data_IF_728760703303
#
_entry.id   IF_728760703303
#
_cell.length_a   1.000
_cell.length_b   1.000
_cell.length_c   1.000
_cell.angle_alpha   90.00
_cell.angle_beta   90.00
_cell.angle_gamma   90.00
#
_symmetry.space_group_name_H-M   'P 1'
#
loop_
_entity.id
_entity.type
_entity.pdbx_description
1 polymer ?
#
# COMPACT_ATOMS: atom_id res chain seq x y z
N UNK A 1 -31.89 -6.87 9.54
CA UNK A 1 -29.90 -6.37 10.03
C UNK A 1 -29.83 -4.99 9.19
N UNK A 2 -28.86 -4.17 9.21
CA UNK A 2 -28.56 -3.53 7.79
C UNK A 2 -28.04 -3.87 7.03
N UNK A 3 -28.25 -2.79 5.74
CA UNK A 3 -27.22 -3.90 4.48
C UNK A 3 -26.24 -2.12 4.54
N UNK A 4 -24.83 -2.54 3.72
CA UNK A 4 -24.47 -1.65 4.04
C UNK A 4 -23.13 -1.19 2.59
N UNK A 5 -23.28 0.29 2.39
CA UNK A 5 -22.80 0.44 1.41
C UNK A 5 -21.09 0.80 1.26
N UNK A 6 -20.69 0.07 0.85
CA UNK A 6 -18.79 0.23 0.83
C UNK A 6 -17.88 0.40 -0.07
N UNK A 7 -16.57 0.48 -0.20
CA UNK A 7 -16.02 0.69 -1.45
C UNK A 7 -15.76 1.48 -2.15
N UNK A 8 -16.03 1.92 -3.56
CA UNK A 8 -16.07 3.35 -4.21
C UNK A 8 -17.16 3.83 -4.02
N UNK A 9 -17.85 3.47 -4.33
CA UNK A 9 -19.53 4.03 -4.37
C UNK A 9 -19.65 4.60 -2.77
N UNK A 10 -19.25 4.22 -2.07
CA UNK A 10 -19.34 5.07 -0.35
C UNK A 10 -18.14 5.85 -0.13
N UNK A 11 -17.22 5.79 -0.61
CA UNK A 11 -16.35 6.78 -1.01
C UNK A 11 -16.40 7.98 -1.93
N UNK A 12 -17.34 8.28 -2.32
CA UNK A 12 -18.16 9.38 -3.60
C UNK A 12 -18.98 10.32 -2.64
N UNK A 13 -19.50 9.08 -1.03
CA UNK A 13 -20.13 10.31 -0.14
C UNK A 13 -19.61 11.32 0.64
N UNK A 14 -17.98 10.97 0.65
CA UNK A 14 -17.37 11.37 1.70
C UNK A 14 -16.23 11.73 1.55
N UNK A 15 -15.79 12.47 0.43
CA UNK A 15 -14.76 12.57 -1.46
C UNK A 15 -15.43 13.23 -2.15
N UNK A 16 -15.76 14.88 -1.62
CA UNK A 16 -16.15 15.61 -2.66
C UNK A 16 -15.32 15.68 -3.77
N UNK A 17 -14.12 15.31 -3.94
CA UNK A 17 -13.06 15.52 -5.15
C UNK A 17 -13.16 13.51 -5.85
N UNK A 18 -13.81 13.03 -5.71
CA UNK A 18 -13.66 11.59 -5.81
C UNK A 18 -14.81 10.89 -6.58
N UNK A 19 -14.93 10.57 -7.71
CA UNK A 19 -16.16 10.11 -8.22
C UNK A 19 -16.01 8.27 -8.98
N UNK A 20 -15.99 7.74 -8.18
CA UNK A 20 -16.70 5.97 -8.61
C UNK A 20 -16.96 6.00 -10.33
N UNK A 21 -15.87 5.08 -10.95
CA UNK A 21 -16.42 5.34 -12.74
C UNK A 21 -18.14 4.56 -12.47
N UNK A 22 -19.10 5.14 -13.59
CA UNK A 22 -20.00 4.42 -13.72
C UNK A 22 -20.19 3.09 -14.21
N UNK A 23 -18.98 2.17 -14.22
CA UNK A 23 -19.11 0.47 -14.75
C UNK A 23 -18.14 0.03 -12.85
N UNK A 24 -18.27 1.68 -11.98
CA UNK A 24 -17.96 0.35 -10.57
C UNK A 24 -19.06 -0.36 -10.00
N UNK A 25 -18.86 -1.26 -9.08
CA UNK A 25 -19.40 -2.04 -8.57
C UNK A 25 -19.88 -1.76 -7.25
N UNK A 26 -21.37 -1.79 -6.82
CA UNK A 26 -21.59 -1.70 -5.49
C UNK A 26 -21.44 -2.82 -4.60
N UNK A 27 -20.43 -2.39 -4.07
CA UNK A 27 -20.15 -3.13 -2.79
C UNK A 27 -20.87 -3.08 -1.48
N UNK A 28 -21.50 -4.12 -1.24
CA UNK A 28 -22.61 -4.26 -0.35
C UNK A 28 -22.01 -5.74 0.41
N UNK A 29 -22.52 -5.03 2.16
CA UNK A 29 -22.18 -5.71 2.98
C UNK A 29 -23.76 -6.19 3.51
N UNK A 30 -23.91 -7.09 3.18
CA UNK A 30 -25.58 -7.54 3.92
C UNK A 30 -25.67 -9.56 4.39
N UNK A 31 -26.26 -9.33 5.21
CA UNK A 31 -27.12 -11.04 5.41
C UNK A 31 -27.99 -11.62 3.97
N UNK A 32 -28.35 -10.94 3.39
CA UNK A 32 -29.21 -11.60 2.51
C UNK A 32 -28.75 -10.89 0.85
N UNK A 33 -28.49 -11.62 -0.26
CA UNK A 33 -27.66 -11.09 -1.72
C UNK A 33 -29.09 -10.39 -2.07
N UNK A 34 -28.36 -9.06 -2.37
CA UNK A 34 -29.18 -8.06 -3.34
C UNK A 34 -29.57 -8.24 -4.63
N UNK A 35 -30.79 -8.30 -5.24
CA UNK A 35 -30.37 -7.82 -7.01
C UNK A 35 -30.78 -7.16 -7.27
N UNK A 36 -30.14 -6.68 -8.29
CA UNK A 36 -30.67 -5.31 -9.28
C UNK A 36 -29.98 -5.63 -10.34
N UNK A 37 -31.11 -6.05 -11.94
CA UNK A 37 -30.48 -5.98 -13.10
C UNK A 37 -29.82 -4.54 -13.42
N UNK A 38 -30.39 -3.58 -12.76
CA UNK A 38 -29.87 -2.54 -13.34
C UNK A 38 -28.13 -1.90 -12.77
N UNK A 39 -27.69 -3.00 -11.72
CA UNK A 39 -26.78 -2.86 -10.79
C UNK A 39 -25.97 -3.77 -10.96
N UNK A 40 -24.70 -3.82 -11.31
CA UNK A 40 -23.48 -4.86 -10.75
C UNK A 40 -23.40 -4.49 -9.21
N UNK A 41 -23.76 -5.69 -8.91
CA UNK A 41 -23.62 -5.77 -7.24
C UNK A 41 -22.85 -6.82 -6.49
N UNK A 42 -21.95 -6.56 -5.97
CA UNK A 42 -20.78 -7.26 -5.63
C UNK A 42 -21.14 -7.49 -3.46
N UNK A 43 -21.59 -8.81 -3.95
CA UNK A 43 -22.03 -9.09 -2.46
C UNK A 43 -21.47 -9.41 -1.44
N UNK A 44 -20.77 -8.78 0.22
CA UNK A 44 -20.51 -9.61 0.79
C UNK A 44 -20.78 -9.75 2.10
N UNK A 45 -20.37 -10.90 2.70
CA UNK A 45 -21.58 -11.80 3.47
C UNK A 45 -20.44 -11.69 4.88
N UNK A 46 -21.18 -11.86 5.85
CA UNK A 46 -20.98 -11.34 7.54
C UNK A 46 -20.32 -12.36 7.83
N UNK A 47 -20.01 -13.68 7.23
CA UNK A 47 -18.82 -14.77 7.36
C UNK A 47 -17.59 -14.62 7.44
N UNK A 48 -17.48 -13.28 6.39
CA UNK A 48 -16.65 -12.54 6.07
C UNK A 48 -15.84 -11.92 7.51
N UNK A 49 -15.03 -12.20 7.96
CA UNK A 49 -14.04 -11.42 9.53
C UNK A 49 -13.96 -10.01 9.05
N UNK A 50 -14.75 -9.68 10.02
CA UNK A 50 -14.59 -8.13 10.39
C UNK A 50 -16.14 -7.26 9.80
N UNK A 51 -16.49 -8.11 8.92
CA UNK A 51 -17.59 -7.58 7.89
C UNK A 51 -19.01 -7.31 9.11
N UNK A 52 -19.35 -8.57 10.02
CA UNK A 52 -19.81 -7.97 10.89
C UNK A 52 -20.22 -6.61 11.81
N UNK A 53 -18.84 -6.77 11.94
CA UNK A 53 -18.30 -5.45 12.67
C UNK A 53 -18.44 -3.86 12.47
N UNK A 54 -18.40 -4.17 10.81
CA UNK A 54 -18.58 -2.89 9.94
C UNK A 54 -20.42 -2.01 10.17
N UNK A 55 -20.86 -2.62 10.84
CA UNK A 55 -22.48 -2.43 11.26
C UNK A 55 -22.55 -1.43 12.27
N UNK A 56 -21.38 -1.82 12.65
CA UNK A 56 -21.48 -0.21 13.92
C UNK A 56 -20.92 1.07 13.53
N UNK A 57 -20.41 0.93 11.64
CA UNK A 57 -20.22 2.08 11.13
C UNK A 57 -21.11 2.46 10.33
N UNK A 58 -22.35 2.34 10.08
CA UNK A 58 -23.60 2.91 9.33
C UNK A 58 -23.73 3.93 10.18
N UNK A 59 -23.51 5.28 8.45
CA UNK A 59 -24.03 6.18 8.52
C UNK A 59 -25.25 6.91 8.41
N UNK A 60 -26.47 7.74 8.71
CA UNK A 60 -27.73 7.89 8.12
C UNK A 60 -27.96 8.13 6.94
N UNK A 61 -26.77 8.43 5.82
CA UNK A 61 -26.72 8.26 4.50
C UNK A 61 -27.58 6.77 4.42
N UNK A 62 -28.56 6.87 3.21
CA UNK A 62 -28.51 5.63 2.42
C UNK A 62 -28.97 5.97 1.66
N UNK A 63 -28.94 4.93 0.37
CA UNK A 63 -29.77 4.54 -0.87
C UNK A 63 -30.74 3.26 -0.88
N UNK A 64 -31.59 3.52 -1.80
CA UNK A 64 -32.29 2.24 -2.36
C UNK A 64 -31.80 1.69 -3.25
N UNK A 65 -31.86 0.73 -2.93
CA UNK A 65 -31.46 -0.74 -4.43
C UNK A 65 -32.47 -1.80 -4.23
N UNK A 66 -33.18 -2.05 -5.40
CA UNK A 66 -34.12 -2.78 -5.31
C UNK A 66 -34.96 -3.22 -4.06
N UNK A 67 -35.27 -1.74 -3.81
CA UNK A 67 -36.65 -2.09 -2.10
C UNK A 67 -35.99 -1.90 -1.22
N UNK A 68 -34.57 -1.82 -1.31
CA UNK A 68 -33.88 -2.31 0.32
C UNK A 68 -33.16 -1.24 0.41
N UNK A 69 -33.23 -0.81 1.76
CA UNK A 69 -32.50 0.48 2.35
C UNK A 69 -31.25 0.27 2.38
N UNK A 70 -29.77 0.24 1.72
CA UNK A 70 -28.31 0.35 1.86
C UNK A 70 -27.95 1.56 2.51
N UNK A 71 -27.36 1.18 3.57
CA UNK A 71 -26.75 2.59 4.82
C UNK A 71 -25.37 2.38 4.11
N UNK A 72 -24.50 3.90 4.05
CA UNK A 72 -23.30 4.06 3.66
C UNK A 72 -22.69 4.18 4.75
N UNK A 73 -21.91 3.16 4.59
CA UNK A 73 -20.37 2.80 6.16
C UNK A 73 -19.70 4.37 6.28
N UNK A 74 -19.82 4.99 7.40
CA UNK A 74 -18.86 6.50 7.68
C UNK A 74 -17.92 6.13 7.38
N UNK A 75 -17.42 7.45 7.28
CA UNK A 75 -15.67 7.71 6.53
C UNK A 75 -14.48 6.94 7.80
N UNK A 76 -14.62 6.43 8.97
CA UNK A 76 -13.99 5.92 9.78
C UNK A 76 -14.04 4.28 9.97
N UNK A 77 -15.47 3.76 9.50
CA UNK A 77 -15.14 2.32 9.11
C UNK A 77 -14.49 2.33 7.29
N UNK A 78 -14.76 3.13 6.30
CA UNK A 78 -14.41 3.07 5.12
C UNK A 78 -12.94 3.26 5.36
N UNK A 79 -12.17 4.30 6.24
CA UNK A 79 -11.30 3.85 6.41
C UNK A 79 -10.26 2.31 6.54
N UNK A 80 -10.79 1.83 7.68
CA UNK A 80 -10.32 0.85 8.32
C UNK A 80 -10.58 -0.35 6.89
N UNK A 81 -11.55 -0.01 6.39
CA UNK A 81 -11.52 -1.31 5.11
C UNK A 81 -10.85 -1.24 4.41
N UNK A 82 -10.64 0.43 3.70
CA UNK A 82 -9.58 -0.01 2.67
C UNK A 82 -8.23 0.43 3.23
N UNK A 83 -7.92 0.82 4.47
CA UNK A 83 -6.52 0.35 5.11
C UNK A 83 -6.30 -1.04 5.20
N UNK A 84 -6.78 -1.98 5.97
CA UNK A 84 -7.03 -3.35 5.61
C UNK A 84 -6.75 -3.94 4.24
N UNK A 85 -7.24 -3.47 3.20
CA UNK A 85 -7.53 -3.81 1.94
C UNK A 85 -5.60 -3.55 1.11
N UNK A 86 -5.04 -2.92 1.87
CA UNK A 86 -3.68 -2.28 1.66
C UNK A 86 -2.45 -3.82 1.73
N UNK A 87 -3.13 -4.49 2.54
CA UNK A 87 -2.02 -5.41 2.65
C UNK A 87 -2.56 -6.80 1.63
N UNK A 88 -3.48 -6.73 0.99
CA UNK A 88 -4.18 -7.61 -0.19
C UNK A 88 -2.81 -8.24 -0.95
N UNK A 89 -2.36 -7.70 -2.00
CA UNK A 89 -1.58 -7.52 -3.15
C UNK A 89 -1.19 -6.52 -3.65
N UNK A 90 0.10 -6.91 -4.89
CA UNK A 90 0.92 -5.30 -5.26
C UNK A 90 -0.37 -4.94 -6.26
N UNK A 91 -1.62 -5.34 -6.95
CA UNK A 91 -1.91 -4.65 -7.78
C UNK A 91 -2.84 -3.75 -7.23
N UNK A 92 -2.87 -3.52 -6.16
CA UNK A 92 -3.72 -2.96 -4.92
C UNK A 92 -3.44 -1.09 -4.94
N UNK A 93 -2.90 -0.87 -6.06
CA UNK A 93 -2.24 0.69 -6.10
C UNK A 93 -3.30 1.34 -5.95
N UNK A 94 -4.42 1.36 -6.45
CA UNK A 94 -5.72 1.96 -6.12
C UNK A 94 -6.17 2.37 -4.95
N UNK A 95 -6.34 1.08 -4.08
CA UNK A 95 -6.62 1.10 -2.57
C UNK A 95 -5.35 1.85 -1.74
N UNK A 96 -4.45 1.91 -2.12
CA UNK A 96 -3.15 2.84 -1.78
C UNK A 96 -3.66 4.02 -1.91
N UNK A 97 -3.63 4.54 -3.26
CA UNK A 97 -4.29 5.70 -3.80
C UNK A 97 -5.73 6.66 -2.90
N UNK A 98 -6.24 5.68 -3.12
CA UNK A 98 -7.80 6.17 -2.21
C UNK A 98 -8.05 6.28 -0.81
N UNK A 99 -6.62 5.53 -0.36
CA UNK A 99 -6.92 5.40 1.19
C UNK A 99 -6.22 6.95 1.68
N UNK A 100 -4.83 6.84 0.97
CA UNK A 100 -3.98 8.21 1.21
C UNK A 100 -4.45 9.60 0.93
N UNK A 101 -5.16 9.43 0.04
CA UNK A 101 -6.01 10.81 -0.96
C UNK A 101 -7.29 11.13 -0.28
N UNK A 102 -7.69 10.25 0.28
CA UNK A 102 -9.18 10.36 0.49
C UNK A 102 -9.37 9.99 2.20
N UNK A 103 -8.28 9.40 2.92
CA UNK A 103 -9.24 8.40 3.77
C UNK A 103 -7.97 8.20 4.99
N UNK A 104 -7.16 8.49 4.98
CA UNK A 104 -5.71 8.83 5.86
C UNK A 104 -5.89 10.00 6.86
N UNK A 105 -6.55 10.98 6.80
CA UNK A 105 -6.98 12.04 7.45
C UNK A 105 -7.92 11.50 8.45
N UNK A 106 -8.32 10.23 8.72
CA UNK A 106 -9.40 9.50 9.27
C UNK A 106 -8.61 8.54 10.32
N UNK A 107 -7.49 8.40 9.94
CA UNK A 107 -6.61 7.96 11.50
C UNK A 107 -6.58 7.94 12.54
N UNK A 108 -6.24 9.30 13.06
CA UNK A 108 -5.89 10.36 13.46
C UNK A 108 -7.23 9.90 14.34
N UNK A 109 -8.41 9.68 14.07
CA UNK A 109 -9.54 9.36 14.99
C UNK A 109 -10.12 8.42 15.66
N UNK A 110 -9.15 7.28 14.79
CA UNK A 110 -9.43 5.68 15.16
C UNK A 110 -9.33 5.62 17.02
N UNK A 111 -10.16 5.05 17.22
CA UNK A 111 -9.95 4.51 18.68
C UNK A 111 -9.69 3.02 18.97
N UNK A 112 -9.10 2.12 20.29
CA UNK A 112 -8.56 1.47 20.45
C UNK A 112 -9.51 -0.12 19.88
N UNK A 113 -11.10 0.33 20.08
CA UNK A 113 -12.03 -0.64 19.34
C UNK A 113 -11.56 -0.60 17.23
N UNK A 114 -11.71 0.62 17.04
CA UNK A 114 -11.30 0.51 16.02
C UNK A 114 -9.86 0.26 15.39
N UNK A 115 -8.60 0.17 16.06
CA UNK A 115 -7.52 -0.37 15.82
C UNK A 115 -7.73 -2.49 15.86
N UNK A 116 -8.87 -2.37 17.01
CA UNK A 116 -8.80 -4.38 17.10
C UNK A 116 -9.26 -4.61 15.88
N UNK A 117 -10.73 -3.65 15.04
CA UNK A 117 -11.38 -4.24 13.96
C UNK A 117 -10.00 -4.27 13.01
N UNK A 118 -9.34 -3.26 12.74
CA UNK A 118 -8.20 -3.10 11.75
C UNK A 118 -7.61 -4.19 11.59
N UNK A 119 -6.89 -4.71 12.75
CA UNK A 119 -5.96 -5.26 12.79
C UNK A 119 -6.27 -7.10 12.46
N UNK A 120 -7.72 -7.24 13.26
CA UNK A 120 -8.85 -8.26 12.55
C UNK A 120 -8.90 -8.41 10.95
N UNK A 121 -9.24 -7.65 10.50
CA UNK A 121 -9.61 -7.13 9.26
C UNK A 121 -8.15 -7.61 8.35
N UNK A 122 -7.10 -7.11 8.34
CA UNK A 122 -5.61 -6.96 8.34
C UNK A 122 -5.55 -8.40 8.18
N UNK A 123 -4.84 -9.27 9.72
CA UNK A 123 -4.88 -11.05 9.40
C UNK A 123 -5.81 -11.34 8.56
N UNK A 124 -7.20 -11.56 8.77
CA UNK A 124 -7.81 -11.83 7.28
C UNK A 124 -7.34 -11.95 6.01
N UNK A 125 -7.07 -10.76 5.66
CA UNK A 125 -6.59 -10.02 4.55
C UNK A 125 -5.60 -10.86 3.86
N UNK A 126 -4.14 -10.93 5.01
CA UNK A 126 -3.18 -11.52 4.70
C UNK A 126 -3.20 -13.07 4.61
N UNK A 127 -4.06 -13.49 5.79
CA UNK A 127 -4.38 -14.84 5.23
C UNK A 127 -5.05 -15.46 4.04
N UNK A 128 -6.17 -14.48 3.41
CA UNK A 128 -7.06 -14.31 2.40
C UNK A 128 -6.00 -14.74 1.16
N UNK A 129 -5.03 -13.50 1.23
CA UNK A 129 -4.28 -13.62 -0.09
C UNK A 129 -2.45 -13.28 0.17
N UNK A 130 -2.32 -14.66 0.53
CA UNK A 130 -1.21 -15.14 0.94
C UNK A 130 0.41 -14.52 -0.07
N UNK A 131 -0.29 -14.57 -1.07
CA UNK A 131 0.98 -14.47 -2.49
C UNK A 131 1.70 -13.09 -2.14
N UNK A 132 1.36 -11.78 -1.41
CA UNK A 132 1.67 -10.69 -1.58
C UNK A 132 2.77 -10.46 0.24
N UNK A 133 2.27 -11.59 0.88
CA UNK A 133 2.70 -11.54 2.87
C UNK A 133 4.36 -11.88 2.29
N UNK A 134 4.77 -10.39 3.30
CA UNK A 134 6.46 -10.70 3.93
C UNK A 134 6.81 -11.60 4.75
N UNK A 135 5.46 -12.18 5.17
CA UNK A 135 6.20 -13.43 5.91
C UNK A 135 6.45 -14.78 5.51
N UNK A 136 6.72 -14.68 4.28
CA UNK A 136 6.80 -15.93 3.40
C UNK A 136 8.00 -15.08 3.29
N UNK A 137 8.81 -15.77 4.00
CA UNK A 137 10.38 -15.85 3.79
C UNK A 137 11.08 -15.96 2.63
N UNK A 138 11.44 -15.22 1.67
CA UNK A 138 11.49 -15.05 0.16
C UNK A 138 13.40 -14.60 0.01
N UNK A 139 13.55 -14.86 -0.79
CA UNK A 139 14.64 -13.57 -1.65
C UNK A 139 14.20 -12.39 -1.59
N UNK A 140 14.93 -11.69 -1.81
CA UNK A 140 14.54 -9.87 -2.76
C UNK A 140 14.16 -10.83 -4.09
N UNK A 141 14.83 -11.32 -4.90
CA UNK A 141 14.62 -12.53 -6.14
C UNK A 141 13.28 -12.98 -6.23
N UNK A 142 13.06 -13.51 -5.21
CA UNK A 142 11.56 -14.09 -5.25
C UNK A 142 10.29 -13.26 -5.23
N UNK A 143 10.61 -12.31 -4.91
CA UNK A 143 9.43 -11.41 -4.51
C UNK A 143 9.18 -10.45 -6.29
N UNK A 144 10.32 -10.20 -7.29
CA UNK A 144 9.57 -10.20 -8.14
C UNK A 144 10.02 -11.31 -8.82
N UNK A 145 8.65 -11.52 -9.73
CA UNK A 145 8.22 -12.24 -10.63
C UNK A 145 8.78 -12.63 -12.06
N UNK A 146 9.88 -11.44 -12.33
CA UNK A 146 10.61 -11.85 -13.21
C UNK A 146 11.77 -11.66 -12.52
N UNK A 147 13.16 -12.41 -13.22
CA UNK A 147 14.36 -12.24 -12.97
C UNK A 147 14.60 -11.12 -14.06
N UNK A 148 15.78 -10.56 -12.99
CA UNK A 148 16.51 -9.10 -13.98
C UNK A 148 17.78 -9.20 -13.19
N UNK A 149 18.72 -9.16 -14.62
CA UNK A 149 19.87 -9.57 -14.84
C UNK A 149 20.36 -7.77 -13.87
N UNK A 150 20.94 -8.02 -12.81
CA UNK A 150 21.92 -6.76 -12.22
C UNK A 150 23.06 -6.37 -12.82
N UNK A 151 22.40 -4.94 -13.06
CA UNK A 151 24.02 -4.74 -14.33
C UNK A 151 25.06 -3.96 -13.03
N UNK A 152 24.51 -3.51 -12.14
CA UNK A 152 25.30 -2.58 -10.93
C UNK A 152 25.27 -3.55 -9.68
N UNK A 153 26.30 -3.29 -8.87
CA UNK A 153 26.35 -3.49 -7.89
C UNK A 153 25.22 -2.59 -6.66
N UNK A 154 24.25 -3.42 -5.83
CA UNK A 154 23.63 -3.49 -5.13
C UNK A 154 23.81 -2.21 -4.00
N UNK A 155 24.71 -2.40 -3.28
CA UNK A 155 25.48 -1.68 -2.40
C UNK A 155 26.02 -0.36 -2.98
N UNK A 156 26.67 -1.12 -4.16
CA UNK A 156 27.21 0.95 -4.98
C UNK A 156 25.49 1.67 -5.24
N UNK A 157 24.63 0.98 -5.33
CA UNK A 157 23.49 2.25 -5.64
C UNK A 157 22.89 2.17 -4.40
N UNK A 158 22.59 1.45 -3.35
CA UNK A 158 22.44 2.67 -2.19
C UNK A 158 23.32 3.46 -2.03
N UNK A 159 24.77 3.44 -1.84
CA UNK A 159 25.34 4.81 -1.64
C UNK A 159 25.24 5.49 -2.75
N UNK A 160 24.99 5.44 -3.83
CA UNK A 160 24.47 6.71 -4.74
C UNK A 160 23.20 7.53 -3.95
N UNK A 161 21.82 6.34 -3.92
CA UNK A 161 20.85 6.80 -3.15
C UNK A 161 20.68 7.43 -1.98
N UNK A 162 21.72 7.33 -1.04
CA UNK A 162 21.75 7.69 0.13
C UNK A 162 21.57 9.47 0.49
N UNK A 163 20.84 9.76 1.50
CA UNK A 163 20.47 10.77 2.36
C UNK A 163 21.62 11.10 3.18
N UNK A 164 22.45 10.64 3.79
CA UNK A 164 23.31 10.38 4.73
C UNK A 164 24.90 9.93 4.15
N UNK A 165 25.77 9.98 4.85
CA UNK A 165 27.05 9.64 4.28
C UNK A 165 27.16 7.95 4.25
N UNK A 166 26.47 7.68 5.01
CA UNK A 166 26.14 6.18 4.82
C UNK A 166 24.68 5.88 4.67
N UNK A 167 24.55 4.42 3.63
CA UNK A 167 22.86 4.57 3.50
C UNK A 167 22.13 3.79 4.83
N UNK A 168 20.74 4.07 5.10
CA UNK A 168 20.36 3.69 6.16
C UNK A 168 19.68 2.38 5.82
N UNK A 169 19.31 2.45 4.70
CA UNK A 169 18.78 0.74 4.20
C UNK A 169 20.02 -0.41 4.95
N UNK A 170 21.12 0.02 4.05
CA UNK A 170 22.26 -1.62 4.25
C UNK A 170 22.60 -1.37 5.46
N UNK A 171 22.40 -0.12 6.38
CA UNK A 171 22.73 -0.79 8.23
C UNK A 171 21.78 -1.46 8.75
N UNK A 172 20.18 -1.56 8.42
CA UNK A 172 19.10 -2.02 9.16
C UNK A 172 19.11 -3.43 8.29
N UNK A 173 19.76 -4.29 7.21
CA UNK A 173 19.68 -5.50 6.99
C UNK A 173 21.12 -6.07 8.13
N UNK A 174 20.00 -7.25 8.51
CA UNK A 174 21.17 -8.19 9.30
C UNK A 174 22.17 -9.18 8.42
N UNK A 175 21.49 -9.06 7.07
CA UNK A 175 22.32 -10.04 6.03
C UNK A 175 22.02 -9.33 5.03
N UNK A 176 23.25 -8.89 3.80
CA UNK A 176 22.85 -8.64 2.33
C UNK A 176 22.13 -9.19 1.65
N UNK A 177 21.81 -10.48 1.71
CA UNK A 177 21.11 -11.40 1.10
C UNK A 177 19.45 -11.17 1.47
N UNK A 178 19.41 -10.93 2.98
CA UNK A 178 18.20 -10.82 3.27
C UNK A 178 17.10 -9.31 2.94
N UNK A 179 15.99 -9.74 3.02
CA UNK A 179 15.15 -8.57 3.12
C UNK A 179 14.58 -8.45 4.69
N UNK A 180 15.56 -9.01 5.54
CA UNK A 180 15.11 -8.61 6.89
C UNK A 180 15.62 -7.61 7.29
N UNK A 181 15.28 -7.08 8.01
CA UNK A 181 15.70 -5.52 8.93
C UNK A 181 16.02 -5.86 10.22
N UNK A 182 16.89 -5.15 10.91
CA UNK A 182 16.82 -4.94 12.56
C UNK A 182 15.91 -4.22 13.49
N UNK A 183 15.12 -4.40 14.15
CA UNK A 183 13.98 -3.99 14.38
C UNK A 183 14.48 -2.93 15.54
N UNK A 184 15.65 -3.45 16.53
CA UNK A 184 15.91 -2.49 17.53
C UNK A 184 16.98 -1.01 16.95
N UNK A 185 17.37 -1.21 15.90
CA UNK A 185 18.03 -0.29 14.90
C UNK A 185 17.34 0.88 14.25
N UNK A 186 15.75 0.05 14.22
CA UNK A 186 14.80 0.85 12.98
C UNK A 186 14.10 1.75 14.37
N UNK A 187 13.81 1.26 15.59
CA UNK A 187 12.94 1.57 16.37
C UNK A 187 14.01 2.99 17.26
N UNK A 188 15.68 2.93 16.66
CA UNK A 188 16.00 4.11 17.31
C UNK A 188 16.30 5.08 16.31
N UNK A 189 15.67 4.96 15.01
CA UNK A 189 15.53 6.40 13.82
C UNK A 189 14.82 6.69 14.43
N UNK A 190 15.01 8.47 14.05
CA UNK A 190 14.43 9.48 13.88
C UNK A 190 13.29 9.43 12.81
N UNK A 191 12.24 10.12 12.73
CA UNK A 191 10.99 9.69 11.97
C UNK A 191 11.38 10.13 10.16
N UNK A 192 12.07 11.30 10.29
CA UNK A 192 13.02 11.89 9.00
C UNK A 192 13.84 10.49 8.54
N UNK A 193 14.23 9.72 9.36
CA UNK A 193 15.70 8.95 9.02
C UNK A 193 14.73 7.41 8.52
N UNK A 194 13.73 7.43 9.00
CA UNK A 194 13.00 5.99 8.87
C UNK A 194 11.92 6.36 7.01
N UNK A 195 11.92 7.43 7.35
CA UNK A 195 11.47 8.15 5.40
C UNK A 195 12.37 7.61 4.73
N UNK A 196 13.63 8.62 4.98
CA UNK A 196 15.04 8.18 3.75
C UNK A 196 15.13 6.78 3.67
N UNK A 197 15.15 6.27 4.95
CA UNK A 197 15.43 4.83 4.94
C UNK A 197 14.67 3.85 3.74
N UNK A 198 13.38 4.23 3.95
CA UNK A 198 12.30 3.74 2.59
C UNK A 198 12.73 4.14 1.21
N UNK A 199 12.94 5.43 1.28
CA UNK A 199 13.16 6.44 0.25
C UNK A 199 14.28 5.45 -0.25
N UNK A 200 15.68 5.38 -0.04
CA UNK A 200 16.69 4.37 -0.09
C UNK A 200 16.06 3.45 -1.14
N UNK A 201 15.64 2.71 -0.26
CA UNK A 201 15.37 1.33 -0.91
C UNK A 201 14.15 1.13 -2.28
N UNK A 202 13.25 2.41 -2.14
CA UNK A 202 12.67 2.12 -3.27
C UNK A 202 13.13 3.02 -4.16
N UNK A 203 14.33 3.89 -4.36
CA UNK A 203 14.89 4.41 -5.07
C UNK A 203 16.14 3.27 -5.52
N UNK A 204 16.49 2.26 -5.23
CA UNK A 204 17.40 1.27 -6.00
C UNK A 204 16.47 0.45 -6.58
N UNK A 205 15.36 -0.58 -5.88
CA UNK A 205 14.60 -1.25 -6.31
C UNK A 205 13.91 -0.44 -7.93
N UNK A 206 13.61 1.03 -7.97
CA UNK A 206 13.27 1.27 -9.42
C UNK A 206 14.68 2.04 -10.25
N UNK A 207 15.65 1.95 -9.94
CA UNK A 207 16.94 1.90 -10.58
C UNK A 207 17.03 0.36 -10.98
N UNK A 208 17.04 -0.55 -10.43
CA UNK A 208 17.28 -1.69 -10.46
C UNK A 208 16.46 -2.56 -11.40
N UNK A 209 14.99 -2.74 -11.13
CA UNK A 209 13.72 -3.35 -11.70
C UNK A 209 13.28 -2.54 -12.85
N UNK A 210 13.06 -1.00 -12.86
CA UNK A 210 12.70 -0.49 -13.97
C UNK A 210 13.19 0.60 -14.67
N UNK A 211 13.97 1.20 -14.78
CA UNK A 211 14.59 2.27 -15.20
C UNK A 211 16.32 1.29 -16.15
N UNK A 212 16.97 0.93 -15.34
CA UNK A 212 18.65 0.11 -16.06
C UNK A 212 17.62 -0.85 -17.16
N UNK A 213 16.41 -1.68 -16.61
CA UNK A 213 16.22 -2.99 -17.87
C UNK A 213 15.92 -2.08 -18.97
N UNK A 214 15.66 -0.72 -18.94
CA UNK A 214 14.85 -0.17 -19.57
C UNK A 214 15.71 0.80 -20.92
N UNK A 215 16.78 1.37 -20.26
CA UNK A 215 17.33 1.77 -21.05
C UNK A 215 17.13 3.60 -20.48
N UNK A 216 16.73 3.48 -19.23
CA UNK A 216 16.27 4.41 -18.77
C UNK A 216 15.06 5.42 -19.66
N UNK A 217 14.46 4.36 -20.87
CA UNK A 217 12.98 5.36 -21.11
C UNK A 217 12.16 4.84 -20.80
N UNK A 218 12.17 4.36 -19.02
CA UNK A 218 10.40 4.22 -18.69
C UNK A 218 10.55 5.49 -18.01
N UNK A 219 9.57 6.07 -17.76
CA UNK A 219 8.93 7.61 -16.70
C UNK A 219 9.10 7.10 -15.31
N UNK A 220 10.48 8.03 -15.06
CA UNK A 220 10.87 7.81 -13.61
C UNK A 220 10.00 7.73 -12.50
N UNK A 221 9.12 8.45 -12.62
CA UNK A 221 7.98 9.05 -11.59
C UNK A 221 7.07 7.58 -11.35
N UNK A 222 6.71 7.21 -12.73
CA UNK A 222 5.92 5.58 -12.37
C UNK A 222 7.17 4.03 -12.01
N UNK A 223 8.77 4.37 -12.16
CA UNK A 223 9.21 3.17 -11.70
C UNK A 223 9.28 3.87 -10.34
N UNK A 224 9.46 4.95 -9.68
CA UNK A 224 8.82 5.20 -7.98
C UNK A 224 7.51 4.63 -7.51
N UNK A 225 6.79 4.72 -8.00
CA UNK A 225 5.13 4.35 -7.80
C UNK A 225 5.16 2.92 -7.65
N UNK A 226 5.75 2.19 -8.66
CA UNK A 226 6.23 1.02 -8.92
C UNK A 226 7.18 0.22 -7.84
N UNK A 227 8.11 0.63 -7.34
CA UNK A 227 9.02 -0.01 -6.92
C UNK A 227 8.74 0.55 -5.30
N UNK A 228 7.96 1.70 -4.50
CA UNK A 228 7.25 1.77 -3.31
C UNK A 228 6.21 0.84 -3.00
N UNK A 229 5.45 0.42 -4.17
CA UNK A 229 4.19 -0.66 -4.23
C UNK A 229 4.70 -1.70 -3.88
N UNK A 230 5.91 -2.11 -4.51
CA UNK A 230 6.83 -3.68 -4.00
C UNK A 230 7.35 -3.51 -2.67
N UNK A 231 8.07 -2.30 -2.17
CA UNK A 231 8.39 -2.00 -0.78
C UNK A 231 7.19 -1.94 -0.13
N UNK A 232 5.85 -1.47 -0.22
CA UNK A 232 4.77 -1.82 0.62
C UNK A 232 3.99 -3.20 1.09
N UNK A 233 4.72 -4.00 -0.38
CA UNK A 233 4.13 -5.31 -0.62
C UNK A 233 4.44 -6.85 -0.47
N UNK A 234 5.62 -6.81 -0.47
CA UNK A 234 6.68 -8.03 -0.42
C UNK A 234 8.19 -7.86 0.01
N UNK A 235 8.24 -6.34 0.38
CA UNK A 235 9.97 -6.69 1.47
C UNK A 235 9.71 -6.04 2.88
N UNK A 236 10.62 -6.49 3.28
CA UNK A 236 11.20 -6.45 4.48
C UNK A 236 9.82 -6.93 6.02
N UNK A 237 10.22 -6.63 6.90
CA UNK A 237 9.49 -6.61 7.85
C UNK A 237 8.14 -6.11 7.90
N UNK A 238 7.02 -6.55 8.63
CA UNK A 238 5.78 -6.29 8.69
C UNK A 238 5.90 -4.29 9.16
N UNK A 239 6.71 -4.26 10.08
CA UNK A 239 6.81 -2.83 11.13
C UNK A 239 7.36 -2.09 9.84
N UNK A 240 8.47 -2.27 8.67
CA UNK A 240 8.66 -1.25 7.94
C UNK A 240 7.62 -1.54 6.92
N UNK A 241 7.33 -2.29 6.08
CA UNK A 241 6.19 -2.28 5.59
C UNK A 241 5.02 -1.39 5.93
N UNK A 242 4.46 -1.59 6.97
CA UNK A 242 3.64 -0.64 7.87
C UNK A 242 3.66 0.86 8.03
N UNK A 243 4.83 0.86 7.84
CA UNK A 243 5.39 2.42 8.02
C UNK A 243 5.79 3.02 6.88
N UNK A 244 5.80 2.17 5.88
CA UNK A 244 5.82 2.81 4.02
C UNK A 244 4.46 2.82 3.49
N UNK A 245 3.55 2.08 4.27
CA UNK A 245 2.27 2.67 3.77
C UNK A 245 2.02 3.46 4.49
N UNK A 246 2.03 3.80 5.86
CA UNK A 246 1.19 4.70 6.60
C UNK A 246 1.65 6.22 6.00
N UNK A 247 2.95 6.21 5.49
CA UNK A 247 3.53 7.13 5.18
C UNK A 247 4.17 7.43 3.48
N UNK A 248 3.03 6.55 2.35
CA UNK A 248 3.48 6.62 1.27
C UNK A 248 3.11 7.42 0.58
N UNK A 249 2.77 8.54 0.38
CA UNK A 249 2.62 10.10 0.12
C UNK A 249 4.34 10.60 0.68
N UNK A 250 4.81 10.68 1.98
CA UNK A 250 6.02 11.48 1.91
C UNK A 250 7.11 11.07 1.77
N UNK A 251 7.12 8.97 1.19
CA UNK A 251 8.45 8.27 1.07
C UNK A 251 8.33 9.09 -0.69
N UNK A 252 7.03 9.39 -1.16
CA UNK A 252 6.86 9.49 -2.99
C UNK A 252 7.46 10.91 -3.43
N UNK A 253 7.32 11.34 -2.07
CA UNK A 253 7.42 13.30 -2.56
C UNK A 253 9.14 13.38 -2.40
N UNK A 254 9.86 12.18 -1.18
CA UNK A 254 10.93 12.51 -0.57
C UNK A 254 11.97 12.05 -2.24
N UNK A 255 11.29 10.57 -2.94
CA UNK A 255 11.93 9.72 -4.15
C UNK A 255 12.18 11.01 -4.87
N UNK A 256 10.80 11.87 -4.95
CA UNK A 256 10.48 12.67 -6.43
C UNK A 256 11.69 13.65 -6.67
N UNK A 257 12.29 14.32 -5.20
CA UNK A 257 13.16 15.20 -5.00
C UNK A 257 14.11 14.95 -5.50
N UNK A 258 15.00 13.59 -5.73
CA UNK A 258 16.58 13.26 -6.13
C UNK A 258 16.71 13.99 -7.56
N UNK A 259 18.04 14.47 -7.50
CA UNK A 259 18.46 14.52 -8.76
C UNK A 259 18.90 12.97 -9.19
N UNK A 260 17.83 12.78 -10.38
CA UNK A 260 17.87 11.53 -10.91
C UNK A 260 19.11 11.05 -11.84
N UNK A 261 19.30 12.87 -12.61
CA UNK A 261 20.02 12.59 -13.97
C UNK A 261 21.63 12.52 -13.75
N UNK A 262 21.67 13.15 -12.09
CA UNK A 262 23.47 12.50 -11.70
C UNK A 262 23.62 11.63 -11.45
N UNK A 263 22.47 10.87 -10.80
CA UNK A 263 22.81 9.06 -11.03
C UNK A 263 22.47 8.66 -11.64
N UNK A 264 21.99 8.73 -12.86
CA UNK A 264 22.39 8.41 -14.44
C UNK A 264 23.45 8.45 -14.85
N UNK A 265 24.26 9.55 -14.66
CA UNK A 265 25.56 9.89 -15.38
C UNK A 265 26.73 9.02 -14.56
N UNK A 266 26.82 9.55 -12.98
CA UNK A 266 27.54 8.33 -12.36
C UNK A 266 27.43 7.10 -13.32
N UNK A 267 26.40 6.31 -13.41
CA UNK A 267 26.26 5.01 -13.28
C UNK A 267 26.71 4.81 -15.39
N UNK A 268 26.26 5.49 -15.96
CA UNK A 268 26.89 5.59 -17.05
C UNK A 268 28.42 5.57 -16.95
N UNK A 269 29.01 6.40 -16.22
CA UNK A 269 30.18 6.56 -16.28
C UNK A 269 31.21 5.23 -15.68
N UNK A 270 30.30 4.59 -14.76
CA UNK A 270 31.28 3.46 -13.67
C UNK A 270 30.97 2.08 -14.62
N UNK A 271 30.84 2.16 -15.88
CA UNK A 271 30.27 1.42 -16.94
C UNK A 271 31.02 1.45 -18.23
N UNK A 272 32.29 2.63 -18.02
CA UNK A 272 33.02 2.86 -18.86
C UNK A 272 34.18 2.41 -18.81
#
# INVERSE_FOLDING_TARGET
MKNLLIGSRALEYWSPDFKARDNSDWDIISEHKIIDDTKRIEHHTFDIVGNYDMLNYASEQFVEIAGNRVYVVNPIGLAIIKRSHLWRDLSFQKHITHYHKHLAKYRSMFTEADEFILEKRKKFTMAAYPQGHPSLKKSVEDFFDDYVEKKYNHDYLHELVAYHDKPLYTQLQRDPSSAWCDKDLWDKLAFDDKLKCVAEETQVIAIERFLVPRNWEYPVRHAYLKALDKVCTTLCSGWFRDFAIDNYPKVFELCDTMKFENIRKELEHATN
#
